data_IF_971903809632
#
_entry.id   IF_971903809632
#
_cell.length_a   1.000
_cell.length_b   1.000
_cell.length_c   1.000
_cell.angle_alpha   90.00
_cell.angle_beta   90.00
_cell.angle_gamma   90.00
#
_symmetry.space_group_name_H-M   'P 1'
#
loop_
_entity.id
_entity.type
_entity.pdbx_description
1 polymer ?
#
# COMPACT_ATOMS: atom_id res chain seq x y z
N UNK A 1 29.62 34.21 -3.97
CA UNK A 1 30.90 33.54 -3.53
C UNK A 1 31.52 32.19 -3.23
N UNK A 2 32.29 31.82 -4.09
CA UNK A 2 33.08 31.07 -4.24
C UNK A 2 34.49 31.18 -3.19
N UNK A 3 34.36 30.43 -2.53
CA UNK A 3 35.89 29.93 -2.08
C UNK A 3 36.49 28.68 -2.82
N UNK A 4 37.74 29.02 -3.48
CA UNK A 4 38.48 28.12 -3.97
C UNK A 4 39.73 27.66 -2.99
N UNK A 5 40.05 26.61 -2.60
CA UNK A 5 41.20 25.62 -1.86
C UNK A 5 42.26 25.55 -3.15
N UNK A 6 43.27 25.50 -2.79
CA UNK A 6 44.57 25.36 -3.74
C UNK A 6 45.53 23.49 -3.42
N UNK A 7 44.69 22.90 -4.17
CA UNK A 7 45.17 21.76 -5.03
C UNK A 7 44.37 20.61 -6.21
N UNK A 8 43.77 21.39 -6.83
CA UNK A 8 43.89 21.28 -8.00
C UNK A 8 43.39 19.89 -8.57
N UNK A 9 42.52 19.56 -7.72
CA UNK A 9 41.64 18.02 -8.07
C UNK A 9 40.39 18.44 -8.32
N UNK A 10 39.70 18.08 -9.73
CA UNK A 10 38.37 17.68 -9.58
C UNK A 10 37.70 16.91 -8.66
N UNK A 11 37.01 16.47 -8.03
CA UNK A 11 35.86 16.13 -7.07
C UNK A 11 34.99 15.45 -8.17
N UNK A 12 35.26 14.16 -8.43
CA UNK A 12 33.89 14.03 -9.24
C UNK A 12 32.76 14.18 -8.35
N UNK A 13 31.05 14.22 -8.87
CA UNK A 13 30.27 14.34 -7.81
C UNK A 13 29.77 12.76 -7.01
N UNK A 14 30.10 12.34 -6.14
CA UNK A 14 29.68 11.28 -5.35
C UNK A 14 28.59 10.41 -6.16
N UNK A 15 28.41 9.52 -7.28
CA UNK A 15 27.53 9.01 -7.74
C UNK A 15 27.06 8.36 -6.60
N UNK A 16 25.80 8.47 -5.96
CA UNK A 16 24.88 8.17 -4.99
C UNK A 16 24.27 6.81 -5.84
N UNK A 17 24.62 5.61 -6.14
CA UNK A 17 23.56 4.63 -6.64
C UNK A 17 22.79 4.67 -5.86
N UNK A 18 21.52 5.50 -6.35
CA UNK A 18 20.15 5.13 -6.16
C UNK A 18 19.60 4.26 -7.25
N UNK A 19 19.71 2.84 -6.81
CA UNK A 19 19.16 1.83 -6.83
C UNK A 19 18.23 1.34 -6.32
N UNK A 20 16.78 1.40 -6.82
CA UNK A 20 15.91 1.11 -5.28
C UNK A 20 15.92 0.06 -5.15
N UNK A 21 15.74 -0.17 -3.51
CA UNK A 21 15.58 -1.63 -2.96
C UNK A 21 14.37 -2.05 -3.13
N UNK A 22 14.28 -3.30 -4.44
CA UNK A 22 13.73 -4.29 -4.85
C UNK A 22 12.83 -4.67 -3.31
N UNK A 23 11.13 -3.94 -2.68
CA UNK A 23 10.48 -4.89 -1.99
C UNK A 23 10.01 -5.55 -2.93
N UNK A 24 10.16 -6.86 -2.73
CA UNK A 24 9.44 -8.47 -2.93
C UNK A 24 8.54 -8.57 -1.83
N UNK A 25 7.42 -8.05 -2.43
CA UNK A 25 6.33 -8.32 -1.45
C UNK A 25 6.06 -10.39 -1.13
N UNK A 26 6.74 -10.56 -0.53
CA UNK A 26 6.61 -12.15 0.01
C UNK A 26 5.29 -12.73 -0.79
N UNK A 27 5.21 -14.20 -1.59
CA UNK A 27 4.14 -14.64 -1.38
C UNK A 27 3.32 -15.25 -0.20
N UNK A 28 2.13 -14.89 -0.28
CA UNK A 28 1.35 -15.81 0.71
C UNK A 28 1.86 -16.81 1.61
N UNK A 29 1.52 -17.88 0.88
CA UNK A 29 2.32 -19.34 1.26
C UNK A 29 3.41 -19.30 1.62
N UNK A 30 4.22 -18.62 1.93
CA UNK A 30 5.44 -18.52 2.89
C UNK A 30 5.78 -17.68 4.08
N UNK A 31 4.79 -17.52 4.52
CA UNK A 31 4.84 -16.52 5.57
C UNK A 31 3.67 -16.96 6.98
N UNK A 32 3.48 -18.29 6.41
CA UNK A 32 2.83 -18.82 8.09
C UNK A 32 3.74 -19.24 8.70
N UNK A 33 5.43 -19.62 7.86
CA UNK A 33 6.48 -20.03 8.91
C UNK A 33 7.25 -18.96 9.91
N UNK A 34 7.42 -18.17 9.22
CA UNK A 34 8.36 -17.05 10.26
C UNK A 34 7.84 -16.44 11.48
N UNK A 35 6.36 -16.73 11.52
CA UNK A 35 6.07 -16.33 12.92
C UNK A 35 6.73 -17.12 14.30
N UNK A 36 7.14 -18.68 13.41
CA UNK A 36 7.41 -19.28 15.30
C UNK A 36 9.15 -19.57 15.16
N UNK A 37 9.97 -18.24 14.52
CA UNK A 37 11.44 -18.91 13.88
C UNK A 37 12.22 -17.47 14.31
N UNK A 38 11.86 -16.63 14.51
CA UNK A 38 13.11 -15.12 15.22
C UNK A 38 12.90 -14.85 16.61
N UNK A 39 13.62 -16.02 17.37
CA UNK A 39 14.34 -15.68 18.59
C UNK A 39 15.66 -15.93 17.71
N UNK A 40 16.70 -14.75 17.73
CA UNK A 40 18.26 -14.57 17.32
C UNK A 40 18.41 -13.56 16.30
N UNK A 41 19.23 -12.53 16.24
CA UNK A 41 19.75 -11.48 15.61
C UNK A 41 19.58 -11.52 14.51
N UNK A 42 18.46 -10.41 13.87
CA UNK A 42 19.25 -9.54 12.65
C UNK A 42 17.61 -8.53 12.94
N UNK A 43 18.74 -7.64 13.04
CA UNK A 43 18.57 -5.88 13.20
C UNK A 43 17.70 -5.40 11.87
N UNK A 44 16.17 -5.77 11.79
CA UNK A 44 15.19 -4.79 10.74
C UNK A 44 14.21 -5.55 10.55
N UNK A 45 13.06 -5.78 11.70
CA UNK A 45 11.71 -6.13 12.00
C UNK A 45 11.20 -5.41 12.23
N UNK A 46 10.27 -4.50 11.19
CA UNK A 46 9.65 -3.27 10.67
C UNK A 46 8.17 -2.98 11.66
N UNK A 47 7.93 -1.74 11.83
CA UNK A 47 6.86 -1.12 12.26
C UNK A 47 5.92 -1.44 10.79
N UNK A 48 5.18 -2.40 10.47
CA UNK A 48 5.04 -3.07 8.82
C UNK A 48 4.17 -1.83 8.29
N UNK A 49 3.19 -1.51 8.48
CA UNK A 49 1.84 -0.96 7.94
C UNK A 49 2.16 0.77 7.31
N UNK A 50 2.79 1.47 8.13
CA UNK A 50 2.36 3.00 8.04
C UNK A 50 3.47 3.22 7.01
N UNK A 51 5.09 2.41 7.15
CA UNK A 51 5.55 2.27 6.00
C UNK A 51 5.76 1.52 5.00
N UNK A 52 4.97 0.46 4.93
CA UNK A 52 4.56 0.00 4.16
C UNK A 52 3.82 1.01 2.50
N UNK A 53 2.36 1.81 3.72
CA UNK A 53 1.60 2.40 2.86
C UNK A 53 2.59 4.17 2.34
N UNK A 54 2.98 4.30 2.99
CA UNK A 54 4.21 5.35 2.07
C UNK A 54 5.06 4.66 1.57
N UNK A 55 5.68 3.70 1.40
CA UNK A 55 6.27 2.99 0.53
C UNK A 55 5.59 3.05 -1.15
N UNK A 56 4.16 2.71 -0.85
CA UNK A 56 3.35 1.93 -2.24
C UNK A 56 2.90 3.34 -2.22
N UNK A 57 3.01 4.76 -1.68
CA UNK A 57 2.18 6.10 -2.50
C UNK A 57 3.44 6.50 -2.89
N UNK A 58 4.81 6.68 -2.24
CA UNK A 58 5.83 7.51 -2.98
C UNK A 58 6.63 6.74 -4.14
N UNK A 59 6.81 5.28 -4.08
CA UNK A 59 7.00 4.48 -5.35
C UNK A 59 6.28 4.48 -6.76
N UNK A 60 5.21 4.19 -6.33
CA UNK A 60 3.99 3.77 -7.29
C UNK A 60 2.84 4.72 -7.63
N UNK A 61 1.99 4.85 -8.73
CA UNK A 61 1.35 5.98 -9.56
C UNK A 61 0.16 5.03 -9.24
N UNK A 62 -1.09 5.95 -9.01
CA UNK A 62 -2.38 5.55 -8.47
C UNK A 62 -2.96 5.09 -9.62
N UNK A 63 -3.26 3.95 -9.50
CA UNK A 63 -4.14 3.15 -10.84
C UNK A 63 -5.54 3.64 -11.04
N UNK A 64 -6.40 3.73 -9.57
CA UNK A 64 -7.37 3.97 -9.77
C UNK A 64 -7.79 4.55 -8.09
N UNK A 65 -8.70 5.40 -7.83
CA UNK A 65 -9.40 5.96 -6.85
C UNK A 65 -11.07 6.02 -6.88
N UNK A 66 -11.71 5.51 -5.39
CA UNK A 66 -12.73 5.34 -5.29
C UNK A 66 -12.88 6.46 -3.94
N UNK A 67 -13.85 7.81 -4.36
CA UNK A 67 -13.18 8.89 -3.19
C UNK A 67 -14.71 9.07 -2.92
N UNK A 68 -14.77 9.49 -1.62
CA UNK A 68 -16.07 9.92 -0.45
C UNK A 68 -17.52 9.71 -1.06
N UNK A 69 -17.60 10.97 -1.96
CA UNK A 69 -18.99 11.20 -2.93
C UNK A 69 -19.93 9.39 -3.59
N UNK A 70 -18.51 8.83 -3.96
CA UNK A 70 -18.57 7.54 -4.22
C UNK A 70 -19.14 6.50 -3.06
N UNK A 71 -18.37 6.92 -2.02
CA UNK A 71 -18.86 6.08 -0.85
C UNK A 71 -19.96 6.98 0.40
N UNK A 72 -20.68 7.43 -0.52
CA UNK A 72 -21.88 8.24 0.46
C UNK A 72 -22.78 7.05 1.13
N UNK A 73 -22.64 5.84 0.38
CA UNK A 73 -24.02 4.93 1.24
C UNK A 73 -22.84 4.22 2.41
N UNK A 74 -21.45 4.29 2.04
CA UNK A 74 -20.66 3.52 3.22
C UNK A 74 -20.74 4.50 4.66
N UNK A 75 -21.04 3.57 5.69
CA UNK A 75 -20.95 4.03 6.82
C UNK A 75 -19.32 4.22 7.46
N UNK A 76 -18.33 3.28 6.92
CA UNK A 76 -17.18 2.92 7.52
C UNK A 76 -16.17 3.46 6.25
N UNK A 77 -16.31 3.00 5.23
CA UNK A 77 -15.30 3.85 4.26
C UNK A 77 -15.32 4.95 3.94
N UNK A 78 -14.09 5.64 3.37
CA UNK A 78 -13.93 6.69 3.44
C UNK A 78 -13.38 7.47 1.92
N UNK A 79 -12.28 6.16 1.55
CA UNK A 79 -11.59 6.53 0.45
C UNK A 79 -10.95 4.73 0.31
N UNK A 80 -10.44 4.23 -1.29
CA UNK A 80 -10.28 3.63 -1.78
C UNK A 80 -9.10 3.53 -2.99
N UNK A 81 -7.77 3.74 -3.06
CA UNK A 81 -6.66 3.62 -3.68
C UNK A 81 -6.34 2.44 -4.28
N UNK A 82 -6.49 2.65 -5.44
CA UNK A 82 -5.54 1.34 -5.93
C UNK A 82 -3.90 1.47 -7.14
N UNK A 83 -3.08 0.32 -6.68
CA UNK A 83 -1.49 0.71 -6.62
C UNK A 83 -1.36 -0.65 -7.71
N UNK A 84 -0.62 -0.34 -8.69
CA UNK A 84 -0.89 -1.45 -9.56
C UNK A 84 0.77 -1.91 -9.49
N UNK A 85 1.66 -3.33 -9.07
CA UNK A 85 2.38 -3.58 -8.77
C UNK A 85 2.76 -5.20 -9.07
N UNK A 86 3.90 -4.92 -10.47
CA UNK A 86 3.98 -6.71 -10.91
C UNK A 86 2.56 -7.51 -11.20
N UNK A 87 1.77 -6.89 -11.89
CA UNK A 87 0.49 -7.20 -12.37
C UNK A 87 -0.40 -7.95 -10.89
N UNK A 88 -0.32 -7.56 -9.65
CA UNK A 88 -1.18 -7.24 -8.59
C UNK A 88 -1.48 -6.16 -8.55
N UNK A 89 -2.54 -6.08 -7.44
CA UNK A 89 -2.94 -4.71 -7.32
C UNK A 89 -2.97 -4.27 -5.57
N UNK A 90 -2.42 -3.45 -5.19
CA UNK A 90 -2.10 -3.27 -3.65
C UNK A 90 -3.32 -1.96 -3.54
N UNK A 91 -4.68 -2.25 -2.48
CA UNK A 91 -5.32 -1.28 -2.35
C UNK A 91 -4.66 -0.86 -1.26
N UNK A 92 -5.24 0.86 -0.92
CA UNK A 92 -4.93 1.62 0.61
C UNK A 92 -6.19 1.71 0.41
N UNK A 93 -6.75 1.50 1.68
CA UNK A 93 -8.28 1.90 2.21
C UNK A 93 -8.14 2.92 3.52
N UNK A 94 -8.82 4.37 2.93
CA UNK A 94 -9.26 4.89 4.76
C UNK A 94 -10.78 4.57 4.95
N UNK A 95 -10.18 4.46 6.34
CA UNK A 95 -11.59 3.69 6.85
C UNK A 95 -11.78 4.56 8.21
N UNK A 96 -13.25 5.40 8.17
CA UNK A 96 -13.43 6.09 9.24
C UNK A 96 -13.48 5.42 10.39
N UNK A 97 -12.96 6.11 11.57
CA UNK A 97 -13.18 5.15 13.14
C UNK A 97 -14.21 5.43 13.98
N UNK A 98 -15.32 6.58 13.36
CA UNK A 98 -16.56 6.32 13.41
C UNK A 98 -17.89 6.60 12.33
N UNK A 99 -19.02 6.67 12.59
CA UNK A 99 -19.93 6.93 11.59
C UNK A 99 -19.75 8.32 11.00
N UNK A 100 -19.63 9.11 12.27
CA UNK A 100 -19.65 10.60 12.25
C UNK A 100 -18.36 11.30 12.13
N UNK A 101 -17.56 10.94 12.19
CA UNK A 101 -15.86 11.22 12.71
C UNK A 101 -15.34 11.54 11.05
N UNK A 102 -14.93 12.67 11.40
CA UNK A 102 -13.70 13.41 10.48
C UNK A 102 -12.37 12.58 10.33
N UNK A 103 -12.23 11.88 11.82
CA UNK A 103 -11.06 10.98 11.63
C UNK A 103 -11.35 9.85 10.98
N UNK A 104 -9.99 9.32 10.31
CA UNK A 104 -9.92 8.02 9.80
C UNK A 104 -8.39 7.01 9.68
N UNK A 105 -8.43 6.35 9.65
CA UNK A 105 -7.30 5.26 9.55
C UNK A 105 -7.10 4.69 8.39
N UNK A 106 -5.86 4.69 7.80
CA UNK A 106 -5.39 3.69 6.24
C UNK A 106 -5.06 2.60 6.44
N UNK A 107 -5.44 1.58 5.97
CA UNK A 107 -5.58 0.49 6.05
C UNK A 107 -4.56 -0.30 4.50
N UNK A 108 -3.98 -1.02 4.38
CA UNK A 108 -3.11 -1.62 3.30
C UNK A 108 -3.85 -3.39 2.99
N UNK A 109 -3.78 -3.30 1.66
CA UNK A 109 -4.59 -4.71 1.26
C UNK A 109 -3.27 -5.18 0.08
N UNK A 110 -2.89 -6.35 0.23
CA UNK A 110 -2.11 -6.88 -0.61
C UNK A 110 -2.41 -7.79 -1.28
N UNK A 111 -1.56 -8.25 -2.57
CA UNK A 111 -1.93 -9.51 -3.82
C UNK A 111 -3.09 -9.92 -4.36
N UNK A 112 -3.79 -8.75 -4.23
CA UNK A 112 -5.31 -8.51 -4.68
C UNK A 112 -5.37 -8.80 -6.51
N UNK A 113 -6.14 -9.85 -6.69
CA UNK A 113 -6.43 -10.16 -8.43
C UNK A 113 -7.13 -9.08 -8.67
N UNK A 114 -6.27 -8.85 -10.19
CA UNK A 114 -7.34 -7.95 -11.32
C UNK A 114 -8.51 -8.12 -11.55
N UNK A 115 -8.90 -9.64 -11.35
CA UNK A 115 -10.25 -9.52 -11.20
C UNK A 115 -11.23 -9.15 -10.03
N UNK A 116 -10.83 -9.47 -9.03
CA UNK A 116 -11.13 -9.04 -7.59
C UNK A 116 -11.56 -7.43 -7.74
N UNK A 117 -10.53 -6.94 -8.28
CA UNK A 117 -10.13 -5.75 -8.19
C UNK A 117 -11.34 -5.00 -9.33
N UNK A 118 -11.59 -5.24 -10.27
CA UNK A 118 -12.84 -4.99 -11.43
C UNK A 118 -13.91 -5.43 -11.00
N UNK A 119 -14.23 -6.17 -10.21
CA UNK A 119 -15.35 -6.44 -9.62
C UNK A 119 -15.87 -5.57 -8.31
N UNK A 120 -14.59 -5.60 -7.76
CA UNK A 120 -14.82 -3.99 -6.68
C UNK A 120 -15.18 -3.13 -7.25
N UNK A 121 -14.49 -2.55 -8.46
CA UNK A 121 -14.75 -1.01 -8.71
C UNK A 121 -15.70 -0.85 -9.93
N UNK A 122 -15.86 -1.72 -10.81
CA UNK A 122 -16.92 -1.91 -12.27
C UNK A 122 -18.24 -2.27 -11.30
N UNK A 123 -18.12 -3.32 -10.81
CA UNK A 123 -19.71 -3.92 -10.08
C UNK A 123 -19.55 -5.01 -10.72
N UNK A 124 -18.70 -5.70 -11.83
CA UNK A 124 -19.07 -6.47 -12.64
C UNK A 124 -20.31 -7.30 -12.63
N UNK A 125 -20.27 -8.03 -11.55
CA UNK A 125 -21.15 -9.35 -10.85
C UNK A 125 -22.07 -8.79 -10.14
N UNK A 126 -21.86 -7.33 -8.96
CA UNK A 126 -22.47 -7.11 -7.79
C UNK A 126 -22.88 -5.38 -8.52
N UNK A 127 -23.34 -5.20 -9.59
CA UNK A 127 -23.87 -3.64 -9.74
C UNK A 127 -24.51 -3.06 -8.82
N UNK A 128 -25.29 -4.31 -8.01
CA UNK A 128 -26.30 -3.42 -7.04
C UNK A 128 -26.12 -3.71 -5.82
N UNK A 129 -24.69 -3.71 -5.38
CA UNK A 129 -24.16 -3.49 -3.93
C UNK A 129 -23.45 -2.53 -4.18
N UNK A 130 -23.41 -2.20 -2.89
CA UNK A 130 -22.54 -0.85 -2.27
C UNK A 130 -21.44 -0.93 -2.36
N UNK A 131 -20.37 -0.14 -2.91
CA UNK A 131 -18.62 -0.32 -2.74
C UNK A 131 -18.76 -1.08 -1.32
N UNK A 132 -18.89 -0.20 -0.68
CA UNK A 132 -18.88 -1.15 0.85
C UNK A 132 -19.23 -2.91 0.93
N UNK A 133 -19.69 -3.21 0.71
CA UNK A 133 -20.79 -4.43 0.31
C UNK A 133 -19.52 -5.16 -0.62
N UNK A 134 -19.10 -4.56 -1.67
CA UNK A 134 -18.17 -5.09 -2.91
C UNK A 134 -16.50 -5.13 -1.92
N UNK A 135 -16.34 -4.28 -1.20
CA UNK A 135 -15.31 -4.25 -0.72
C UNK A 135 -15.11 -5.15 0.30
N UNK A 136 -15.92 -5.28 0.81
CA UNK A 136 -15.81 -6.93 2.08
C UNK A 136 -15.84 -7.89 1.20
N UNK A 137 -16.68 -7.97 0.22
CA UNK A 137 -16.46 -9.46 -1.00
C UNK A 137 -15.40 -9.54 -1.87
N UNK A 138 -14.90 -8.57 -2.25
CA UNK A 138 -13.88 -8.67 -2.91
C UNK A 138 -12.37 -8.55 -2.41
N UNK A 139 -11.70 -7.78 -1.48
CA UNK A 139 -10.57 -6.93 -0.94
C UNK A 139 -10.40 -7.32 0.39
N UNK A 140 -11.37 -7.10 1.44
CA UNK A 140 -11.18 -7.24 2.91
C UNK A 140 -10.45 -8.64 3.49
N UNK A 141 -10.58 -9.37 2.68
CA UNK A 141 -9.66 -10.75 3.23
C UNK A 141 -8.33 -10.44 2.38
N UNK A 142 -7.92 -9.58 1.70
CA UNK A 142 -6.76 -9.33 1.08
C UNK A 142 -5.42 -8.55 2.20
N UNK A 143 -6.02 -8.65 3.73
CA UNK A 143 -5.20 -7.75 4.75
C UNK A 143 -3.45 -7.77 4.34
N UNK A 144 -2.70 -6.82 4.57
CA UNK A 144 -1.52 -7.21 4.22
C UNK A 144 -0.65 -8.18 5.56
N UNK A 145 -1.62 -8.25 6.77
CA UNK A 145 -0.73 -8.61 7.89
C UNK A 145 0.07 -8.00 8.73
N UNK A 146 -0.51 -6.68 8.86
CA UNK A 146 0.77 -5.62 9.41
C UNK A 146 -0.55 -5.60 10.60
N UNK A 147 -0.10 -5.79 11.75
CA UNK A 147 -0.41 -5.44 12.91
C UNK A 147 0.42 -5.05 14.05
#
# INVERSE_FOLDING_TARGET
>A
MISLNLSGQILSPLHYDESPKKYVIPPVKERQQTIKKSNESDSNLVPFCDDLISYVKENYKTKQVVESYQLITSTWLKKVSAYSIENKIVVIAEIKLNEISLESKEYIFCEIPNENWNNFYYGTFDAMKTFGERFHIYILDYDCYCN
#
